data_IF_948228417055
#
_entry.id   IF_948228417055
#
_cell.length_a   1.000
_cell.length_b   1.000
_cell.length_c   1.000
_cell.angle_alpha   90.00
_cell.angle_beta   90.00
_cell.angle_gamma   90.00
#
_symmetry.space_group_name_H-M   'P 1'
#
loop_
_entity.id
_entity.type
_entity.pdbx_description
1 polymer ?
#
# COMPACT_ATOMS: atom_id res chain seq x y z
N UNK A 1 -35.48 50.55 -1.28
CA UNK A 1 -35.93 49.03 -1.66
C UNK A 1 -34.81 48.81 -0.65
N UNK A 2 -35.86 48.47 0.54
CA UNK A 2 -34.37 48.20 1.64
C UNK A 2 -34.05 46.65 1.84
N UNK A 3 -32.24 46.93 1.89
CA UNK A 3 -32.09 45.64 1.81
C UNK A 3 -31.69 45.06 3.68
N UNK A 4 -32.44 44.66 4.18
CA UNK A 4 -32.70 44.31 5.79
C UNK A 4 -31.07 42.89 5.39
N UNK A 5 -30.35 42.82 6.77
CA UNK A 5 -29.68 42.78 7.22
C UNK A 5 -29.52 41.31 7.55
N UNK A 6 -28.58 40.25 6.31
CA UNK A 6 -28.42 39.06 6.66
C UNK A 6 -27.91 38.27 8.10
N UNK A 7 -28.52 38.00 9.22
CA UNK A 7 -28.13 37.24 9.87
C UNK A 7 -27.72 35.80 9.87
N UNK A 8 -26.42 35.90 9.82
CA UNK A 8 -25.74 34.54 9.79
C UNK A 8 -25.96 33.65 11.20
N UNK A 9 -26.52 32.60 11.24
CA UNK A 9 -26.73 31.75 12.00
C UNK A 9 -25.48 30.98 12.10
N UNK A 10 -25.08 31.51 13.19
CA UNK A 10 -23.86 30.75 13.77
C UNK A 10 -24.25 28.98 14.58
N UNK A 11 -24.56 27.98 13.44
CA UNK A 11 -24.52 26.76 14.10
C UNK A 11 -23.39 26.12 14.72
N UNK A 12 -23.61 26.14 16.37
CA UNK A 12 -22.31 26.00 17.52
C UNK A 12 -22.83 24.75 17.34
N UNK A 13 -21.58 23.47 16.79
CA UNK A 13 -21.94 22.20 16.70
C UNK A 13 -22.08 21.51 18.29
N UNK A 14 -23.28 21.11 18.30
CA UNK A 14 -22.99 20.45 19.76
C UNK A 14 -22.39 18.65 19.72
N UNK A 15 -21.22 19.26 20.49
CA UNK A 15 -19.95 18.17 21.18
C UNK A 15 -21.01 17.43 22.56
N UNK A 16 -21.78 16.93 22.19
CA UNK A 16 -22.44 15.51 22.43
C UNK A 16 -23.32 14.97 22.55
N UNK A 17 -22.59 14.20 21.56
CA UNK A 17 -23.50 12.56 21.44
C UNK A 17 -22.27 11.88 20.90
N UNK A 18 -22.28 10.63 21.61
CA UNK A 18 -21.46 9.08 20.19
C UNK A 18 -22.85 8.71 19.56
N UNK A 19 -22.37 9.30 18.83
CA UNK A 19 -23.06 9.05 17.05
C UNK A 19 -21.42 7.87 16.84
N UNK A 20 -21.85 6.46 17.53
CA UNK A 20 -21.35 5.31 17.02
C UNK A 20 -21.68 5.67 14.99
N UNK A 21 -20.79 6.35 14.63
CA UNK A 21 -20.79 6.68 13.62
C UNK A 21 -20.84 5.20 13.21
N UNK A 22 -21.76 4.57 11.56
CA UNK A 22 -22.10 3.60 11.18
C UNK A 22 -20.93 3.15 10.32
N UNK A 23 -19.58 2.48 10.77
CA UNK A 23 -18.45 2.32 10.02
C UNK A 23 -18.72 0.77 9.01
N UNK A 24 -20.24 1.61 8.45
CA UNK A 24 -20.56 0.51 7.18
C UNK A 24 -19.80 0.54 5.96
N UNK A 25 -18.63 1.14 6.70
CA UNK A 25 -17.45 0.39 5.47
C UNK A 25 -16.90 -0.83 5.62
N UNK A 26 -18.42 -2.23 6.17
CA UNK A 26 -17.85 -3.11 5.67
C UNK A 26 -16.71 -3.38 4.94
N UNK A 27 -15.47 -4.19 5.45
CA UNK A 27 -14.12 -4.23 4.86
C UNK A 27 -13.96 -5.07 3.60
N UNK A 28 -13.72 -4.54 3.02
CA UNK A 28 -13.99 -5.38 1.64
C UNK A 28 -13.33 -6.60 1.14
N UNK A 29 -12.54 -7.35 2.39
CA UNK A 29 -12.07 -8.31 2.89
C UNK A 29 -13.58 -8.91 3.33
N UNK A 30 -14.38 -8.82 4.15
CA UNK A 30 -15.42 -8.97 4.65
C UNK A 30 -16.55 -9.37 3.32
N UNK A 31 -16.72 -8.20 2.29
CA UNK A 31 -16.82 -8.42 1.14
C UNK A 31 -16.52 -10.26 0.30
N UNK A 32 -15.29 -9.93 0.18
CA UNK A 32 -14.57 -11.05 -0.22
C UNK A 32 -14.79 -12.16 -0.13
N UNK A 33 -15.14 -12.49 1.68
CA UNK A 33 -16.10 -13.85 2.37
C UNK A 33 -17.36 -13.73 2.26
N UNK A 34 -18.34 -12.62 2.72
CA UNK A 34 -19.41 -13.05 1.86
C UNK A 34 -20.34 -13.70 0.53
N UNK A 35 -19.62 -13.08 -0.65
CA UNK A 35 -19.41 -14.19 -1.89
C UNK A 35 -19.72 -15.59 -1.71
N UNK A 36 -19.62 -16.19 -0.71
CA UNK A 36 -19.32 -17.95 -0.42
C UNK A 36 -20.85 -18.14 -0.24
N UNK A 37 -21.45 -17.77 -1.78
CA UNK A 37 -22.81 -18.44 -2.25
C UNK A 37 -21.92 -19.98 -2.65
N UNK A 38 -22.19 -21.14 -1.57
CA UNK A 38 -21.38 -22.29 -1.52
C UNK A 38 -22.93 -22.93 -2.43
N UNK A 39 -22.38 -22.53 -3.86
CA UNK A 39 -23.67 -23.85 -4.91
C UNK A 39 -23.16 -25.02 -4.34
N UNK A 40 -23.89 -25.78 -3.57
CA UNK A 40 -23.93 -26.96 -2.97
C UNK A 40 -24.36 -28.07 -4.02
N UNK A 41 -23.86 -28.41 -5.35
CA UNK A 41 -23.88 -29.50 -5.90
C UNK A 41 -23.54 -30.98 -5.35
N UNK A 42 -24.27 -31.15 -4.33
CA UNK A 42 -23.70 -32.38 -3.40
C UNK A 42 -24.47 -33.84 -4.24
N UNK A 43 -23.18 -34.47 -5.18
CA UNK A 43 -23.05 -35.65 -5.57
C UNK A 43 -22.08 -36.33 -4.82
N UNK A 44 -22.95 -37.30 -3.54
CA UNK A 44 -22.81 -38.17 -3.06
C UNK A 44 -22.08 -39.19 -4.04
N UNK A 45 -20.86 -39.48 -3.52
CA UNK A 45 -19.81 -40.62 -4.10
C UNK A 45 -19.73 -41.16 -2.62
N UNK A 46 -20.80 -42.62 -2.56
CA UNK A 46 -20.11 -43.47 -1.55
C UNK A 46 -18.47 -43.85 -1.65
N UNK A 47 -17.75 -43.37 -1.15
CA UNK A 47 -16.33 -43.76 -1.12
C UNK A 47 -16.22 -44.99 0.32
N UNK A 48 -16.55 -46.81 -0.21
CA UNK A 48 -16.45 -47.62 0.23
C UNK A 48 -14.76 -47.80 0.27
N UNK A 49 -13.79 -47.08 1.02
CA UNK A 49 -12.73 -47.07 1.74
C UNK A 49 -12.28 -48.65 2.40
N UNK A 50 -11.32 -49.47 1.35
CA UNK A 50 -11.18 -50.48 0.70
C UNK A 50 -9.50 -50.45 1.88
N UNK A 51 -9.89 -50.92 3.02
CA UNK A 51 -8.89 -51.43 4.49
C UNK A 51 -8.03 -52.47 3.37
N UNK A 52 -6.53 -51.43 2.88
CA UNK A 52 -5.97 -52.97 2.33
C UNK A 52 -4.62 -53.21 3.44
N UNK A 53 -4.99 -53.26 4.64
CA UNK A 53 -3.21 -53.78 5.39
C UNK A 53 -4.14 -54.98 6.33
N UNK A 54 -5.18 -56.00 5.83
CA UNK A 54 -5.56 -57.15 6.17
C UNK A 54 -4.48 -58.50 5.18
N UNK A 55 -3.54 -59.24 6.17
CA UNK A 55 -2.76 -60.41 6.08
C UNK A 55 -3.81 -61.05 4.84
N UNK A 56 -3.25 -61.13 3.40
CA UNK A 56 -4.46 -61.95 2.63
C UNK A 56 -4.46 -61.11 1.10
N UNK A 57 -5.33 -62.10 0.39
CA UNK A 57 -4.95 -61.97 -1.37
C UNK A 57 -5.22 -60.66 -1.42
N UNK A 58 -5.94 -59.63 -0.71
CA UNK A 58 -5.96 -58.12 -0.90
C UNK A 58 -4.80 -57.48 -0.78
N UNK A 59 -3.24 -57.81 -0.28
CA UNK A 59 -2.48 -57.23 0.14
C UNK A 59 -1.68 -57.55 -1.27
N UNK A 60 -1.98 -58.64 -2.14
CA UNK A 60 -1.20 -58.84 -3.89
C UNK A 60 -2.07 -58.26 -4.53
N UNK A 61 -3.53 -58.15 -4.59
CA UNK A 61 -3.71 -57.12 -5.20
C UNK A 61 -3.45 -55.68 -4.85
N UNK A 62 -3.61 -55.62 -3.86
CA UNK A 62 -2.67 -53.94 -3.42
C UNK A 62 -1.58 -53.50 -3.89
N UNK A 63 -0.49 -54.64 -4.00
CA UNK A 63 0.90 -54.29 -4.44
C UNK A 63 0.44 -54.68 -6.47
N UNK A 64 -0.45 -55.23 -6.84
CA UNK A 64 -0.11 -55.15 -8.13
C UNK A 64 -1.05 -53.94 -8.51
N UNK A 65 -1.73 -53.02 -8.00
CA UNK A 65 -2.38 -51.77 -8.58
C UNK A 65 -1.08 -50.42 -7.79
N UNK A 66 -0.48 -51.19 -6.95
CA UNK A 66 0.55 -50.54 -6.72
C UNK A 66 1.95 -50.07 -7.43
N UNK A 67 2.35 -51.16 -8.41
CA UNK A 67 3.10 -51.36 -9.16
C UNK A 67 2.31 -50.65 -10.58
N UNK A 68 1.44 -51.14 -11.03
CA UNK A 68 0.84 -50.65 -12.09
C UNK A 68 0.43 -48.99 -11.90
N UNK A 69 -0.03 -48.31 -10.53
CA UNK A 69 0.10 -47.19 -10.83
C UNK A 69 0.80 -46.39 -10.86
N UNK A 70 2.70 -46.83 -10.46
CA UNK A 70 3.24 -46.21 -10.45
C UNK A 70 4.30 -46.46 -12.09
N UNK A 71 3.52 -47.75 -12.83
CA UNK A 71 4.18 -47.92 -14.27
C UNK A 71 3.55 -46.25 -15.00
N UNK A 72 2.70 -46.24 -14.53
CA UNK A 72 1.27 -45.28 -14.96
C UNK A 72 2.10 -43.72 -14.73
N UNK A 73 2.63 -43.66 -13.80
CA UNK A 73 3.06 -42.28 -13.59
C UNK A 73 4.82 -42.28 -14.07
N UNK A 74 5.34 -43.13 -13.82
CA UNK A 74 6.45 -43.42 -15.16
C UNK A 74 5.99 -43.19 -16.17
N UNK A 75 4.93 -43.25 -16.90
CA UNK A 75 4.76 -43.24 -18.21
C UNK A 75 4.20 -42.10 -18.50
N UNK A 76 3.61 -41.41 -17.75
CA UNK A 76 2.62 -39.78 -17.86
C UNK A 76 4.09 -38.85 -17.69
N UNK A 77 4.78 -39.16 -16.65
CA UNK A 77 6.03 -38.07 -16.48
C UNK A 77 6.64 -38.66 -17.94
N UNK A 78 6.91 -38.87 -18.50
CA UNK A 78 7.90 -39.36 -19.60
C UNK A 78 7.03 -38.83 -20.93
N UNK A 79 6.37 -39.13 -21.02
CA UNK A 79 4.91 -38.56 -21.86
C UNK A 79 4.64 -37.36 -21.72
N UNK A 80 4.95 -36.12 -20.31
CA UNK A 80 4.25 -35.14 -20.41
C UNK A 80 5.87 -34.63 -20.73
N UNK A 81 6.80 -35.00 -20.58
CA UNK A 81 8.23 -34.65 -20.70
C UNK A 81 8.62 -34.17 -21.68
N UNK A 82 7.84 -35.20 -22.64
CA UNK A 82 8.08 -35.60 -24.44
C UNK A 82 7.10 -34.86 -25.18
N UNK A 83 5.93 -34.67 -24.18
CA UNK A 83 4.37 -33.19 -24.85
C UNK A 83 5.45 -31.75 -25.04
N UNK A 84 6.68 -31.80 -24.00
CA UNK A 84 7.12 -30.81 -23.75
C UNK A 84 6.58 -29.58 -22.50
N UNK A 85 5.82 -30.24 -21.58
CA UNK A 85 5.24 -30.06 -20.27
C UNK A 85 6.82 -29.50 -19.42
N UNK A 86 7.77 -30.54 -19.46
CA UNK A 86 9.09 -29.59 -18.91
C UNK A 86 9.72 -28.08 -19.36
N UNK A 87 9.35 -28.17 -20.66
CA UNK A 87 9.88 -26.56 -21.25
C UNK A 87 8.75 -25.43 -20.64
N UNK A 88 7.48 -25.87 -20.35
CA UNK A 88 6.56 -24.91 -19.71
C UNK A 88 6.90 -24.38 -18.36
N UNK A 89 7.61 -25.20 -17.91
CA UNK A 89 8.11 -24.74 -16.51
C UNK A 89 10.11 -23.63 -16.30
N UNK A 90 10.32 -23.49 -17.29
CA UNK A 90 11.44 -23.40 -17.46
C UNK A 90 11.06 -21.82 -18.41
N UNK A 91 10.33 -21.82 -19.12
CA UNK A 91 9.77 -20.72 -20.02
C UNK A 91 8.80 -19.94 -18.28
N UNK A 92 8.27 -20.31 -17.81
CA UNK A 92 7.50 -19.70 -16.81
C UNK A 92 7.59 -18.06 -16.50
N UNK A 93 8.91 -17.38 -16.60
CA UNK A 93 8.90 -16.02 -16.30
C UNK A 93 9.41 -15.63 -17.30
N UNK A 94 10.60 -15.91 -17.94
CA UNK A 94 10.92 -15.30 -18.72
C UNK A 94 10.38 -15.01 -20.57
N UNK A 95 10.12 -16.68 -20.41
CA UNK A 95 8.97 -16.79 -21.63
C UNK A 95 7.65 -16.04 -21.86
N UNK A 96 6.94 -15.85 -20.74
CA UNK A 96 5.91 -15.28 -20.74
C UNK A 96 5.89 -13.66 -21.20
N UNK A 97 7.44 -12.80 -20.60
CA UNK A 97 7.62 -11.66 -21.20
C UNK A 97 7.98 -11.25 -22.37
N UNK A 98 8.97 -12.02 -22.86
CA UNK A 98 9.46 -11.91 -24.61
C UNK A 98 7.66 -12.22 -25.47
N UNK A 99 6.87 -13.86 -25.09
CA UNK A 99 5.86 -13.46 -25.91
C UNK A 99 4.81 -12.48 -25.52
N UNK A 100 4.87 -11.54 -24.68
CA UNK A 100 3.52 -10.63 -24.60
C UNK A 100 4.20 -9.59 -25.45
N UNK A 101 5.96 -9.28 -25.55
CA UNK A 101 6.46 -8.37 -26.10
C UNK A 101 6.40 -8.39 -27.77
N UNK A 102 6.35 -10.01 -28.36
CA UNK A 102 5.76 -9.99 -29.51
C UNK A 102 5.32 -9.47 -30.13
N UNK A 103 5.24 -9.58 -31.84
CA UNK A 103 4.62 -8.48 -32.59
C UNK A 103 3.81 -9.51 -33.22
N UNK A 104 3.87 -11.10 -32.65
CA UNK A 104 3.18 -12.22 -33.31
C UNK A 104 1.92 -12.45 -32.77
N UNK A 105 0.57 -11.82 -32.61
CA UNK A 105 -0.44 -12.67 -31.76
C UNK A 105 -0.69 -13.97 -31.44
N UNK A 106 0.22 -15.33 -32.20
CA UNK A 106 0.06 -16.46 -31.65
C UNK A 106 0.59 -16.43 -30.41
N UNK A 107 2.07 -15.57 -29.87
CA UNK A 107 2.72 -15.76 -29.14
C UNK A 107 2.06 -15.31 -27.98
N UNK A 108 1.15 -13.92 -27.94
CA UNK A 108 -0.03 -13.88 -27.15
C UNK A 108 -0.42 -15.00 -26.42
N UNK A 109 -0.92 -15.43 -27.48
CA UNK A 109 -2.61 -16.67 -27.34
C UNK A 109 -1.79 -17.85 -26.46
N UNK A 110 -0.70 -17.99 -27.12
CA UNK A 110 -0.17 -19.09 -26.77
C UNK A 110 0.72 -18.52 -25.03
N UNK A 111 1.13 -17.58 -24.61
CA UNK A 111 1.03 -17.00 -22.95
C UNK A 111 -0.23 -16.79 -22.66
N UNK A 112 -1.39 -17.02 -23.22
CA UNK A 112 -2.65 -16.80 -22.57
C UNK A 112 -2.92 -18.25 -21.76
N UNK A 113 -2.81 -19.51 -23.19
CA UNK A 113 -3.19 -20.29 -22.83
C UNK A 113 -2.35 -21.32 -21.20
N UNK A 114 -0.79 -20.85 -21.31
CA UNK A 114 -0.05 -21.15 -20.48
C UNK A 114 -0.73 -20.57 -18.95
N UNK A 115 -1.26 -19.43 -19.23
CA UNK A 115 -1.40 -19.02 -18.07
C UNK A 115 -2.67 -19.40 -17.41
N UNK A 116 -4.01 -19.63 -18.24
CA UNK A 116 -5.09 -20.58 -17.77
C UNK A 116 -4.76 -21.89 -17.67
N UNK A 117 -3.71 -22.58 -17.79
CA UNK A 117 -3.05 -23.95 -17.54
C UNK A 117 -2.94 -23.47 -16.04
N UNK A 118 -2.18 -22.75 -15.84
CA UNK A 118 -1.52 -22.49 -14.47
C UNK A 118 -2.10 -22.25 -13.59
N UNK A 119 -3.62 -20.92 -13.66
CA UNK A 119 -4.22 -20.96 -13.08
C UNK A 119 -5.57 -21.57 -12.28
N UNK A 120 -5.65 -23.03 -13.75
CA UNK A 120 -6.15 -24.20 -13.66
C UNK A 120 -5.34 -25.25 -12.30
N UNK A 121 -4.37 -25.07 -12.07
CA UNK A 121 -3.41 -25.70 -11.26
C UNK A 121 -4.11 -26.16 -9.59
N UNK A 122 -3.85 -27.75 -9.38
CA UNK A 122 -4.12 -28.05 -7.99
C UNK A 122 -3.25 -27.17 -6.89
N UNK A 123 -2.25 -26.28 -6.95
CA UNK A 123 -1.76 -26.22 -6.28
C UNK A 123 -2.13 -24.39 -6.57
N UNK A 124 -2.25 -24.21 -5.26
CA UNK A 124 -2.75 -22.80 -4.93
C UNK A 124 -1.79 -21.70 -4.86
N UNK A 125 -0.57 -21.57 -4.78
CA UNK A 125 0.45 -20.86 -5.18
C UNK A 125 0.80 -20.85 -6.28
N UNK A 126 0.19 -21.76 -7.51
CA UNK A 126 0.88 -21.32 -8.68
C UNK A 126 -0.58 -21.10 -9.71
N UNK A 127 -1.95 -21.48 -8.53
CA UNK A 127 -3.23 -20.36 -9.04
C UNK A 127 -2.80 -18.98 -9.07
N UNK A 128 -2.45 -18.58 -7.70
CA UNK A 128 -2.38 -16.98 -7.24
C UNK A 128 -0.63 -16.45 -8.23
N UNK A 129 0.26 -17.18 -8.43
CA UNK A 129 1.33 -16.61 -9.00
C UNK A 129 0.54 -16.45 -10.58
N UNK A 130 -0.38 -17.17 -11.67
CA UNK A 130 -0.90 -17.08 -12.44
C UNK A 130 -1.69 -15.70 -12.73
N UNK A 131 -2.52 -15.27 -11.49
CA UNK A 131 -3.61 -14.55 -11.29
C UNK A 131 -2.83 -13.02 -11.25
N UNK A 132 -1.87 -12.80 -10.70
CA UNK A 132 -0.67 -12.03 -10.17
C UNK A 132 -0.13 -11.80 -11.56
N UNK A 133 0.23 -12.54 -12.69
CA UNK A 133 1.12 -12.69 -13.87
C UNK A 133 -0.29 -12.11 -15.20
N UNK A 134 -1.70 -12.66 -14.77
CA UNK A 134 -2.85 -12.39 -15.64
C UNK A 134 -2.92 -10.74 -15.42
N UNK A 135 -3.20 -10.28 -14.46
CA UNK A 135 -3.43 -9.03 -13.78
C UNK A 135 -2.26 -8.01 -14.30
N UNK A 136 -0.81 -8.23 -14.43
CA UNK A 136 -0.13 -7.63 -14.71
C UNK A 136 -0.07 -7.55 -16.32
N UNK A 137 -0.08 -8.30 -16.93
CA UNK A 137 -0.24 -8.32 -18.44
C UNK A 137 -1.64 -7.84 -18.57
N UNK A 138 -2.54 -7.65 -18.36
CA UNK A 138 -4.02 -7.08 -18.15
C UNK A 138 -3.46 -5.36 -17.87
N UNK A 139 -3.12 -5.21 -17.08
CA UNK A 139 -2.61 -3.69 -16.98
C UNK A 139 -1.63 -3.33 -17.73
N UNK A 140 -0.60 -4.01 -18.49
CA UNK A 140 0.36 -3.36 -19.27
C UNK A 140 0.00 -3.96 -20.66
N UNK A 141 -0.81 -3.91 -21.06
CA UNK A 141 -1.40 -4.13 -22.25
C UNK A 141 -3.05 -4.72 -22.86
N UNK A 142 -4.14 -4.25 -21.92
CA UNK A 142 -5.49 -4.44 -21.97
C UNK A 142 -6.35 -5.10 -23.24
N UNK A 143 -6.25 -4.31 -24.32
CA UNK A 143 -6.51 -4.89 -25.57
C UNK A 143 -6.32 -6.16 -25.79
N UNK A 144 -4.76 -6.17 -26.04
CA UNK A 144 -3.90 -7.36 -26.46
C UNK A 144 -4.17 -8.80 -25.60
N UNK A 145 -3.83 -8.88 -24.75
CA UNK A 145 -3.90 -9.40 -24.01
C UNK A 145 -5.90 -10.11 -23.83
N UNK A 146 -6.56 -9.65 -23.69
CA UNK A 146 -7.73 -9.36 -23.88
C UNK A 146 -8.59 -10.49 -25.25
N UNK A 147 -8.24 -9.74 -25.88
CA UNK A 147 -8.12 -10.63 -27.13
C UNK A 147 -7.33 -11.73 -27.45
N UNK A 148 -6.78 -11.46 -26.96
CA UNK A 148 -5.37 -13.37 -26.68
C UNK A 148 -6.25 -14.40 -26.04
N UNK A 149 -6.89 -14.05 -24.66
CA UNK A 149 -7.79 -14.54 -24.07
C UNK A 149 -9.29 -14.98 -24.77
N UNK A 150 -9.96 -13.89 -25.60
CA UNK A 150 -10.78 -14.49 -26.02
C UNK A 150 -10.57 -15.64 -26.78
N UNK A 151 -9.28 -15.36 -27.64
CA UNK A 151 -9.05 -16.11 -28.87
C UNK A 151 -8.62 -17.45 -28.47
N UNK A 152 -8.07 -17.84 -27.03
CA UNK A 152 -7.58 -19.34 -26.62
C UNK A 152 -8.91 -19.64 -25.86
N UNK A 153 -10.40 -19.25 -25.73
CA UNK A 153 -11.59 -19.61 -25.11
C UNK A 153 -12.30 -20.01 -26.23
N UNK A 154 -12.21 -19.09 -27.63
CA UNK A 154 -12.79 -19.55 -28.45
C UNK A 154 -12.32 -20.63 -29.50
N UNK A 155 -10.92 -20.91 -29.49
CA UNK A 155 -10.94 -22.37 -29.69
C UNK A 155 -11.05 -23.25 -29.38
N UNK A 156 -11.22 -23.76 -27.84
CA UNK A 156 -11.62 -24.65 -26.48
C UNK A 156 -13.01 -23.87 -26.70
N UNK A 157 -13.87 -23.62 -27.74
CA UNK A 157 -15.35 -23.29 -26.95
C UNK A 157 -15.52 -23.56 -25.62
N UNK A 158 -14.82 -22.47 -25.03
CA UNK A 158 -15.04 -22.23 -23.69
C UNK A 158 -15.94 -21.10 -23.14
N UNK A 159 -17.00 -20.45 -22.31
CA UNK A 159 -16.75 -19.33 -21.54
C UNK A 159 -15.60 -19.21 -20.64
N UNK A 160 -15.47 -17.33 -20.96
CA UNK A 160 -14.29 -17.22 -20.09
C UNK A 160 -14.58 -17.18 -18.39
N UNK A 161 -16.06 -16.97 -17.97
CA UNK A 161 -16.93 -17.02 -16.49
C UNK A 161 -16.89 -18.35 -16.56
N UNK A 162 -17.48 -19.88 -17.35
CA UNK A 162 -16.82 -21.17 -16.45
C UNK A 162 -15.70 -21.48 -16.68
N UNK A 163 -14.53 -21.12 -17.22
CA UNK A 163 -13.46 -21.25 -16.57
C UNK A 163 -12.86 -20.77 -15.66
N UNK A 164 -13.12 -19.17 -15.56
CA UNK A 164 -12.72 -18.70 -14.13
C UNK A 164 -13.40 -19.28 -12.82
N UNK A 165 -14.75 -19.68 -13.04
CA UNK A 165 -15.67 -20.56 -11.63
C UNK A 165 -14.55 -21.51 -11.81
N UNK A 166 -14.14 -22.30 -12.46
CA UNK A 166 -13.37 -23.58 -12.41
C UNK A 166 -12.03 -23.65 -12.15
N UNK A 167 -11.79 -22.22 -11.45
CA UNK A 167 -10.14 -22.62 -10.42
C UNK A 167 -10.76 -22.67 -8.95
N UNK A 168 -12.00 -22.09 -8.24
CA UNK A 168 -12.18 -22.40 -7.42
C UNK A 168 -12.48 -23.78 -7.39
N UNK A 169 -12.16 -24.66 -6.21
CA UNK A 169 -12.72 -25.65 -5.72
C UNK A 169 -13.08 -26.19 -4.24
N UNK A 170 -14.47 -26.40 -4.29
CA UNK A 170 -15.14 -26.94 -3.23
C UNK A 170 -14.06 -27.62 -2.33
N UNK A 171 -14.37 -27.47 -0.64
CA UNK A 171 -13.22 -27.40 0.22
C UNK A 171 -11.64 -27.51 0.66
N UNK A 172 -11.46 -26.72 -0.82
CA UNK A 172 -10.06 -25.99 -0.30
C UNK A 172 -9.89 -24.62 0.76
N UNK A 173 -9.37 -24.37 1.43
CA UNK A 173 -9.57 -23.10 2.25
C UNK A 173 -8.21 -22.17 1.51
N UNK A 174 -8.81 -21.17 1.25
CA UNK A 174 -8.39 -20.01 0.31
C UNK A 174 -7.62 -18.60 1.59
N UNK A 175 -6.39 -18.39 0.90
CA UNK A 175 -6.35 -17.11 1.46
C UNK A 175 -6.80 -16.07 0.95
N UNK A 176 -7.19 -15.15 1.56
CA UNK A 176 -7.38 -13.50 1.23
C UNK A 176 -7.26 -12.91 0.09
N UNK A 177 -5.97 -13.32 0.09
CA UNK A 177 -5.10 -12.91 -0.86
C UNK A 177 -5.49 -13.94 -2.59
N UNK A 178 -5.40 -15.33 -2.14
CA UNK A 178 -5.89 -15.96 -3.12
C UNK A 178 -7.56 -15.39 -3.77
N UNK A 179 -8.23 -15.19 -2.91
CA UNK A 179 -9.17 -14.54 -3.17
C UNK A 179 -9.22 -13.83 -4.00
N UNK A 180 -8.95 -12.15 -3.39
CA UNK A 180 -8.58 -10.86 -4.12
C UNK A 180 -8.21 -10.95 -5.54
N UNK A 181 -7.13 -12.08 -5.66
CA UNK A 181 -6.41 -11.83 -6.99
C UNK A 181 -7.56 -12.52 -8.12
N UNK A 182 -7.84 -13.91 -7.65
CA UNK A 182 -9.19 -14.37 -8.29
C UNK A 182 -10.30 -13.46 -8.75
N UNK A 183 -10.86 -13.00 -7.80
CA UNK A 183 -12.10 -12.02 -8.30
C UNK A 183 -11.49 -10.72 -9.01
N UNK A 184 -10.44 -10.02 -9.14
CA UNK A 184 -9.79 -9.39 -9.86
C UNK A 184 -9.55 -10.01 -11.55
N UNK A 185 -8.96 -11.00 -11.56
CA UNK A 185 -8.42 -11.79 -12.39
C UNK A 185 -9.77 -12.06 -13.24
N UNK A 186 -10.88 -12.78 -12.73
CA UNK A 186 -11.70 -13.19 -13.20
C UNK A 186 -13.09 -12.28 -14.12
N UNK A 187 -12.78 -10.83 -13.26
CA UNK A 187 -13.03 -9.14 -13.98
C UNK A 187 -12.27 -9.26 -14.95
N UNK A 188 -11.37 -9.21 -15.47
CA UNK A 188 -10.22 -9.34 -16.13
C UNK A 188 -10.95 -10.17 -17.60
N UNK A 189 -11.18 -11.33 -17.42
CA UNK A 189 -11.70 -11.99 -18.03
C UNK A 189 -12.92 -12.97 -18.57
N UNK A 190 -13.92 -11.89 -17.70
CA UNK A 190 -15.30 -11.80 -18.63
C UNK A 190 -15.62 -11.42 -19.79
N UNK A 191 -16.33 -12.32 -19.98
CA UNK A 191 -16.53 -12.32 -21.83
C UNK A 191 -17.61 -10.88 -22.06
N UNK A 192 -17.95 -10.71 -20.89
CA UNK A 192 -19.10 -9.35 -21.64
C UNK A 192 -17.41 -8.13 -21.36
N UNK A 193 -18.00 -7.53 -22.73
CA UNK A 193 -16.59 -6.08 -22.46
C UNK A 193 -17.61 -5.10 -21.84
N UNK A 194 -17.33 -5.35 -20.44
CA UNK A 194 -18.02 -4.21 -19.36
C UNK A 194 -16.83 -2.80 -19.94
N UNK A 195 -17.57 -1.96 -19.37
CA UNK A 195 -16.79 -0.19 -19.80
C UNK A 195 -15.33 -0.09 -19.33
N UNK A 196 -14.98 -0.95 -18.71
CA UNK A 196 -13.62 -0.60 -18.23
C UNK A 196 -12.66 -1.51 -19.78
N UNK A 197 -13.07 -2.04 -20.10
CA UNK A 197 -12.61 -3.40 -21.71
C UNK A 197 -12.56 -1.93 -22.26
N UNK A 198 -13.63 -1.57 -22.33
CA UNK A 198 -13.44 -0.36 -23.54
C UNK A 198 -13.01 0.94 -23.22
N UNK A 199 -12.81 1.51 -22.50
CA UNK A 199 -12.36 2.27 -21.47
C UNK A 199 -10.74 2.16 -21.89
N UNK A 200 -10.17 0.70 -21.85
CA UNK A 200 -8.75 0.58 -22.03
C UNK A 200 -8.11 0.38 -23.64
N UNK A 201 -9.30 0.21 -24.49
CA UNK A 201 -8.55 -0.01 -25.62
C UNK A 201 -8.40 1.39 -26.33
N UNK A 202 -8.48 2.56 -25.96
CA UNK A 202 -8.25 3.75 -25.62
C UNK A 202 -6.55 3.99 -25.49
N UNK A 203 -5.70 3.00 -24.61
CA UNK A 203 -4.74 3.22 -24.49
C UNK A 203 -3.37 1.57 -25.18
N UNK A 204 -4.45 1.87 -26.44
CA UNK A 204 -3.53 0.55 -26.97
C UNK A 204 -2.83 0.60 -27.52
N UNK A 205 -1.36 0.48 -27.59
CA UNK A 205 0.03 1.40 -28.03
C UNK A 205 0.55 2.78 -27.30
N UNK A 206 -0.36 3.01 -26.63
CA UNK A 206 0.55 4.20 -25.74
C UNK A 206 1.80 3.97 -24.69
N UNK A 207 2.70 4.32 -24.58
CA UNK A 207 4.12 3.86 -23.81
C UNK A 207 3.14 4.04 -22.51
N UNK A 208 3.11 3.16 -21.52
CA UNK A 208 2.75 3.45 -19.88
C UNK A 208 3.67 4.79 -19.25
N UNK A 209 4.61 5.10 -19.75
CA UNK A 209 5.06 6.90 -19.10
C UNK A 209 4.68 7.44 -20.05
N UNK A 210 3.83 7.78 -21.17
CA UNK A 210 3.24 8.75 -21.28
C UNK A 210 1.30 9.10 -21.25
N UNK A 211 0.80 8.04 -20.47
CA UNK A 211 -0.36 8.23 -19.58
C UNK A 211 -0.25 8.85 -18.52
N UNK A 212 -1.04 9.78 -18.39
CA UNK A 212 -1.34 10.56 -17.22
C UNK A 212 -2.48 9.89 -16.93
N UNK A 213 -3.19 10.59 -15.54
CA UNK A 213 -4.06 10.08 -14.84
C UNK A 213 -5.93 10.70 -15.49
N UNK A 214 -5.72 12.11 -16.63
CA UNK A 214 -6.76 12.11 -17.25
C UNK A 214 -7.04 11.03 -18.24
N UNK A 215 -6.31 10.42 -18.69
CA UNK A 215 -6.44 8.95 -19.42
C UNK A 215 -7.00 8.24 -18.58
N UNK A 216 -6.63 7.84 -17.23
CA UNK A 216 -7.22 6.83 -16.77
C UNK A 216 -8.83 7.27 -16.07
N UNK A 217 -9.43 8.36 -16.01
CA UNK A 217 -10.71 8.73 -16.07
C UNK A 217 -11.77 7.09 -16.00
N UNK A 218 -11.94 6.56 -17.02
CA UNK A 218 -12.59 5.76 -17.50
C UNK A 218 -12.50 4.13 -16.67
N UNK A 219 -10.77 4.66 -16.81
CA UNK A 219 -10.20 2.73 -15.38
C UNK A 219 -10.20 3.05 -14.35
N UNK A 220 -10.35 4.04 -13.84
CA UNK A 220 -10.04 4.45 -12.20
C UNK A 220 -11.50 4.22 -11.91
N UNK A 221 -12.60 4.29 -12.15
CA UNK A 221 -13.77 3.38 -11.71
C UNK A 221 -13.86 1.99 -11.92
N UNK A 222 -12.42 1.07 -12.48
CA UNK A 222 -12.40 -0.37 -12.22
C UNK A 222 -10.88 -0.59 -11.80
N UNK A 223 -9.62 0.04 -11.95
CA UNK A 223 -8.36 -0.23 -11.51
C UNK A 223 -7.15 0.54 -11.76
N UNK A 224 -6.29 0.63 -10.74
CA UNK A 224 -5.13 1.92 -10.10
C UNK A 224 -4.09 1.37 -10.82
N UNK A 225 -3.39 1.56 -11.79
CA UNK A 225 -2.53 1.80 -12.84
C UNK A 225 -2.20 3.23 -13.28
N UNK A 226 -1.35 3.60 -12.96
CA UNK A 226 -0.95 5.28 -13.24
C UNK A 226 0.63 5.51 -12.87
N UNK A 227 0.98 6.15 -13.52
CA UNK A 227 2.27 6.41 -13.31
C UNK A 227 2.97 8.25 -12.42
N UNK A 228 1.91 7.41 -11.61
CA UNK A 228 2.30 8.69 -9.96
C UNK A 228 2.45 10.58 -10.69
N UNK A 229 1.88 10.62 -12.04
CA UNK A 229 1.99 11.76 -12.19
C UNK A 229 0.12 12.41 -12.78
N UNK A 230 -0.43 13.59 -12.75
CA UNK A 230 -1.66 13.78 -13.52
C UNK A 230 -2.44 13.91 -12.12
N UNK A 231 -2.19 13.45 -11.05
CA UNK A 231 -3.22 13.83 -10.03
C UNK A 231 -3.65 15.14 -9.81
N UNK A 232 -2.92 16.03 -9.69
CA UNK A 232 -2.69 17.43 -9.32
C UNK A 232 -3.12 18.06 -10.87
N UNK A 233 -3.21 17.53 -11.74
CA UNK A 233 -3.89 18.16 -12.90
C UNK A 233 -5.01 17.51 -13.20
N UNK A 234 -5.26 16.36 -12.86
CA UNK A 234 -7.07 15.65 -12.80
C UNK A 234 -7.94 16.45 -11.92
N UNK A 235 -7.12 16.79 -10.38
CA UNK A 235 -8.07 17.71 -9.70
C UNK A 235 -8.12 18.86 -9.56
N UNK A 236 -6.82 19.72 -10.41
CA UNK A 236 -7.18 20.83 -11.08
C UNK A 236 -8.34 20.76 -11.86
N UNK A 237 -9.05 19.91 -12.78
CA UNK A 237 -9.52 20.05 -13.82
C UNK A 237 -11.16 19.72 -13.45
N UNK A 238 -11.41 18.11 -12.55
CA UNK A 238 -12.55 17.60 -12.09
C UNK A 238 -12.90 18.03 -10.67
N UNK A 239 -12.19 18.73 -9.89
CA UNK A 239 -12.54 19.23 -8.23
C UNK A 239 -11.91 18.07 -7.49
N UNK A 240 -12.22 17.96 -5.81
CA UNK A 240 -11.89 16.87 -5.21
C UNK A 240 -12.92 16.22 -4.63
N UNK A 241 -14.08 16.56 -5.37
CA UNK A 241 -15.34 15.72 -5.00
C UNK A 241 -15.65 15.14 -6.23
N UNK A 242 -14.83 14.42 -7.21
CA UNK A 242 -14.56 13.49 -8.54
C UNK A 242 -14.47 12.33 -7.80
N UNK A 243 -15.61 11.24 -7.27
CA UNK A 243 -15.53 9.43 -7.09
C UNK A 243 -14.42 8.94 -7.88
N UNK A 244 -13.74 9.01 -9.07
CA UNK A 244 -12.80 8.29 -8.99
C UNK A 244 -11.92 8.28 -8.07
N UNK A 245 -11.03 9.54 -7.47
CA UNK A 245 -10.33 10.10 -6.60
C UNK A 245 -10.29 9.20 -5.29
N UNK A 246 -11.85 9.22 -4.47
CA UNK A 246 -12.34 7.81 -3.86
C UNK A 246 -11.91 6.85 -4.18
N UNK A 247 -12.55 6.28 -5.06
CA UNK A 247 -12.47 4.73 -5.63
C UNK A 247 -10.83 4.57 -5.93
N UNK A 248 -9.93 5.20 -6.58
CA UNK A 248 -8.46 5.07 -6.60
C UNK A 248 -7.74 4.90 -5.32
N UNK A 249 -8.39 5.67 -4.02
CA UNK A 249 -7.79 5.55 -2.85
C UNK A 249 -8.12 4.23 -2.18
N UNK A 250 -9.31 4.12 -2.73
CA UNK A 250 -9.92 2.45 -2.11
C UNK A 250 -8.87 1.86 -2.19
N UNK A 251 -8.97 1.82 -3.83
CA UNK A 251 -8.00 0.42 -4.09
C UNK A 251 -7.07 0.60 -3.69
N UNK A 252 -6.25 1.55 -3.49
CA UNK A 252 -4.93 1.59 -2.77
C UNK A 252 -5.09 1.16 -1.64
N UNK A 253 -5.68 1.61 -0.67
CA UNK A 253 -5.99 1.26 0.82
C UNK A 253 -6.18 -0.94 1.29
N UNK A 254 -6.93 -0.97 -0.09
CA UNK A 254 -7.14 -2.76 0.10
C UNK A 254 -6.31 -3.13 -0.32
N UNK A 255 -5.30 -2.93 -1.17
CA UNK A 255 -3.84 -3.21 -2.08
C UNK A 255 -2.93 -3.58 -0.33
N UNK A 256 -3.33 -2.73 0.04
CA UNK A 256 -2.34 -2.54 1.47
C UNK A 256 -3.09 -3.08 2.69
N UNK A 257 -4.58 -3.38 2.79
CA UNK A 257 -5.23 -4.73 3.73
C UNK A 257 -4.52 -5.47 3.41
N UNK A 258 -4.63 -6.06 2.22
CA UNK A 258 -4.27 -7.33 1.38
C UNK A 258 -2.75 -7.42 1.50
N UNK A 259 -1.77 -6.61 1.90
CA UNK A 259 -0.34 -7.26 2.15
C UNK A 259 -0.14 -7.27 3.69
N UNK A 260 -0.85 -6.19 4.60
CA UNK A 260 -1.01 -6.25 5.94
C UNK A 260 -1.67 -7.85 6.43
N UNK A 261 -2.52 -8.20 5.89
CA UNK A 261 -3.34 -10.06 6.08
C UNK A 261 -2.17 -10.89 5.68
N UNK A 262 -1.13 -10.37 4.87
CA UNK A 262 -0.43 -11.54 5.17
C UNK A 262 0.53 -11.76 6.22
N UNK A 263 0.92 -13.23 6.87
CA UNK A 263 1.91 -13.41 7.96
C UNK A 263 2.49 -13.01 7.25
N UNK A 264 3.84 -12.26 8.11
CA UNK A 264 5.34 -12.35 7.67
C UNK A 264 5.97 -13.23 6.94
N UNK A 265 6.38 -13.84 5.50
CA UNK A 265 7.01 -14.50 5.39
C UNK A 265 8.40 -14.24 5.36
N UNK A 266 9.24 -14.88 5.37
CA UNK A 266 10.82 -14.71 5.20
C UNK A 266 11.32 -14.38 4.09
N UNK A 267 10.34 -15.20 3.15
CA UNK A 267 10.67 -14.91 1.71
C UNK A 267 10.62 -13.44 1.26
N UNK A 268 10.20 -12.41 1.94
CA UNK A 268 9.88 -10.70 1.58
C UNK A 268 9.19 -10.76 0.36
N UNK A 269 8.70 -11.74 -0.42
CA UNK A 269 8.58 -11.27 -1.99
C UNK A 269 7.21 -10.55 -2.66
N UNK A 270 6.76 -10.38 -1.69
CA UNK A 270 5.26 -9.18 -1.78
C UNK A 270 6.20 -8.33 -2.30
N UNK A 271 6.00 -7.95 -3.77
CA UNK A 271 5.99 -6.43 -3.86
C UNK A 271 5.01 -5.74 -3.52
N UNK A 272 5.47 -5.09 -1.91
CA UNK A 272 4.49 -3.84 -1.53
C UNK A 272 5.31 -2.52 -2.59
N UNK A 273 6.47 -2.60 -3.57
CA UNK A 273 6.79 -1.66 -3.82
C UNK A 273 5.76 -1.02 -4.69
N UNK A 274 4.87 -1.43 -5.76
CA UNK A 274 3.84 -0.44 -6.26
C UNK A 274 2.59 0.12 -5.40
N UNK A 275 2.12 -0.84 -4.64
CA UNK A 275 1.21 0.41 -4.09
C UNK A 275 1.65 1.14 -2.79
N UNK A 276 2.80 0.89 -2.46
CA UNK A 276 3.87 2.04 -2.03
C UNK A 276 4.38 3.72 -3.02
N UNK A 277 4.22 3.00 -4.29
CA UNK A 277 4.19 4.08 -5.21
C UNK A 277 3.26 4.64 -5.68
N UNK A 278 2.43 3.99 -5.87
CA UNK A 278 1.16 4.71 -6.52
C UNK A 278 0.71 5.51 -5.11
N UNK A 279 0.58 4.97 -3.78
CA UNK A 279 0.24 5.69 -2.65
C UNK A 279 0.94 7.14 -2.66
N UNK A 280 2.26 6.94 -2.40
CA UNK A 280 2.96 7.78 -2.19
C UNK A 280 2.63 9.61 -3.26
N UNK A 281 2.50 8.75 -4.78
CA UNK A 281 1.82 9.65 -5.76
C UNK A 281 0.91 10.36 -5.61
N UNK A 282 0.11 9.32 -4.99
CA UNK A 282 -1.51 9.77 -4.61
C UNK A 282 -1.22 11.23 -3.82
N UNK A 283 -1.24 10.72 -2.66
CA UNK A 283 -0.68 11.76 -1.23
C UNK A 283 -0.05 12.80 -1.74
N UNK A 284 0.96 12.74 -2.58
CA UNK A 284 1.59 14.01 -3.24
C UNK A 284 0.54 14.62 -4.30
N UNK A 285 0.19 14.25 -5.28
CA UNK A 285 -0.99 14.45 -5.80
C UNK A 285 -1.37 15.90 -5.25
N UNK A 286 -2.30 14.63 -4.27
CA UNK A 286 -3.60 15.71 -3.23
C UNK A 286 -2.62 16.63 -2.81
N UNK A 287 -1.73 16.93 -2.05
CA UNK A 287 -1.50 17.79 -0.79
C UNK A 287 -1.00 18.71 -2.38
N UNK A 288 0.00 18.69 -3.13
CA UNK A 288 0.21 19.59 -4.27
C UNK A 288 -1.45 20.47 -4.90
N UNK A 289 -2.24 19.35 -5.22
CA UNK A 289 -3.38 19.91 -5.80
C UNK A 289 -4.08 21.31 -4.17
N UNK A 290 -3.81 20.69 -3.46
CA UNK A 290 -4.51 21.65 -2.39
C UNK A 290 -3.75 23.01 -2.45
N UNK A 291 -2.27 23.22 -2.15
CA UNK A 291 -1.66 24.02 -2.29
C UNK A 291 -2.19 25.01 -3.32
N UNK A 292 -2.88 24.45 -4.66
CA UNK A 292 -3.05 25.29 -5.51
C UNK A 292 -4.81 26.20 -5.38
N UNK A 293 -5.01 25.44 -4.57
CA UNK A 293 -6.69 26.32 -4.11
C UNK A 293 -6.96 27.47 -3.28
N UNK A 294 -7.97 28.41 -4.69
CA UNK A 294 -7.77 29.93 -3.71
C UNK A 294 -8.28 29.79 -2.48
N UNK A 295 -8.14 30.48 -1.78
CA UNK A 295 -8.66 30.58 -0.57
C UNK A 295 -10.00 30.87 -0.13
N UNK A 296 -10.79 31.47 -0.97
CA UNK A 296 -12.29 31.42 -1.14
C UNK A 296 -12.85 29.97 -0.97
N UNK A 297 -12.69 28.65 -1.92
CA UNK A 297 -12.60 27.88 -1.86
C UNK A 297 -12.94 26.71 -0.71
N UNK A 298 -11.72 27.10 0.36
CA UNK A 298 -11.46 26.70 1.43
C UNK A 298 -12.37 25.70 2.22
N UNK A 299 -13.19 26.91 2.67
CA UNK A 299 -14.10 26.41 3.91
C UNK A 299 -15.10 25.68 3.41
N UNK A 300 -15.49 25.35 1.94
CA UNK A 300 -16.37 24.58 1.27
C UNK A 300 -15.88 23.51 1.57
N UNK A 301 -14.41 23.04 1.73
CA UNK A 301 -14.13 21.95 1.01
C UNK A 301 -14.03 20.94 1.96
N UNK A 302 -14.28 20.89 3.33
CA UNK A 302 -14.74 19.83 4.13
C UNK A 302 -16.13 19.72 4.50
N UNK A 303 -17.41 20.64 4.31
CA UNK A 303 -18.31 20.59 4.17
C UNK A 303 -19.22 19.27 3.46
N UNK A 304 -18.63 19.07 2.05
CA UNK A 304 -18.96 17.89 1.26
C UNK A 304 -18.67 16.71 1.80
N UNK A 305 -19.65 15.97 1.39
CA UNK A 305 -18.96 14.62 1.85
C UNK A 305 -18.37 13.76 0.78
N UNK A 306 -18.06 13.82 -0.23
CA UNK A 306 -16.63 13.10 -1.24
C UNK A 306 -15.33 13.92 -0.99
N UNK A 307 -15.32 15.16 -0.56
CA UNK A 307 -14.44 15.69 -0.63
C UNK A 307 -13.77 15.35 0.67
N UNK A 308 -14.55 15.41 1.91
CA UNK A 308 -13.85 14.67 3.41
C UNK A 308 -13.56 13.40 2.77
N UNK A 309 -14.23 12.60 2.38
CA UNK A 309 -14.05 10.92 2.03
C UNK A 309 -12.30 11.10 1.23
N UNK A 310 -12.34 11.84 0.49
CA UNK A 310 -10.66 11.97 -0.14
C UNK A 310 -9.60 12.48 1.22
N UNK A 311 -10.05 13.17 1.24
CA UNK A 311 -9.01 13.27 2.52
C UNK A 311 -8.98 12.40 3.68
N UNK A 312 -10.14 11.58 4.28
CA UNK A 312 -10.12 10.53 4.59
C UNK A 312 -9.24 9.38 4.41
N UNK A 313 -9.41 8.96 3.06
CA UNK A 313 -8.86 8.02 2.41
C UNK A 313 -7.37 8.41 2.36
N UNK A 314 -6.68 9.50 1.98
CA UNK A 314 -5.67 10.55 2.02
C UNK A 314 -5.09 10.28 3.10
N UNK A 315 -5.17 10.42 4.55
CA UNK A 315 -4.87 10.38 6.03
C UNK A 315 -4.72 8.41 6.02
N UNK A 316 -5.56 7.79 6.01
CA UNK A 316 -5.64 6.48 6.11
C UNK A 316 -4.20 5.98 5.05
N UNK A 317 -3.87 6.49 3.86
CA UNK A 317 -2.64 5.68 2.74
C UNK A 317 -1.42 6.42 3.48
N UNK A 318 -1.65 8.03 4.24
CA UNK A 318 -0.49 8.34 4.58
C UNK A 318 -0.01 7.57 5.88
N UNK A 319 -1.47 7.25 7.12
CA UNK A 319 -0.71 6.31 8.41
C UNK A 319 0.09 5.13 7.50
N UNK A 320 -1.16 4.39 7.06
CA UNK A 320 -0.60 2.93 6.53
C UNK A 320 1.01 3.09 6.03
N UNK A 321 0.92 3.68 5.06
CA UNK A 321 2.86 4.41 4.45
C UNK A 321 3.78 4.22 5.81
N UNK A 322 3.33 5.02 6.70
CA UNK A 322 4.78 5.16 7.90
C UNK A 322 4.27 4.42 8.91
N UNK A 323 3.65 3.16 8.69
CA UNK A 323 3.34 2.06 9.76
C UNK A 323 3.88 0.46 9.16
N UNK A 324 4.26 1.24 7.72
CA UNK A 324 5.31 -0.04 7.26
C UNK A 324 6.49 0.15 7.39
N UNK A 325 7.19 -0.73 7.86
CA UNK A 325 8.76 -1.30 8.10
C UNK A 325 9.35 -1.44 6.92
N UNK A 326 8.97 -2.03 5.26
CA UNK A 326 9.22 -1.98 4.42
C UNK A 326 9.91 -0.76 3.72
N UNK A 327 9.30 0.50 3.99
CA UNK A 327 9.54 2.35 3.97
C UNK A 327 10.76 2.41 5.03
N UNK A 328 10.75 2.07 5.99
CA UNK A 328 11.90 2.86 7.01
C UNK A 328 13.01 1.79 6.40
N UNK A 329 12.91 0.93 6.14
CA UNK A 329 14.33 0.39 5.14
C UNK A 329 14.97 1.04 4.49
N UNK A 330 13.76 1.47 3.06
CA UNK A 330 14.20 1.49 1.67
C UNK A 330 14.61 3.44 1.38
N UNK A 331 13.33 3.70 2.40
CA UNK A 331 13.47 5.40 2.51
C UNK A 331 14.01 6.38 2.18
N UNK A 332 15.57 5.81 2.56
CA UNK A 332 16.48 7.08 2.97
C UNK A 332 16.85 8.37 2.00
N UNK A 333 16.22 8.35 0.94
CA UNK A 333 16.36 9.39 -0.12
C UNK A 333 15.18 9.95 -1.03
N UNK A 334 14.20 9.14 -0.99
CA UNK A 334 13.62 9.29 -2.04
C UNK A 334 11.85 9.76 -1.72
N UNK A 335 11.73 9.76 -0.93
CA UNK A 335 10.53 10.42 -0.35
C UNK A 335 10.00 10.78 0.68
N UNK A 336 9.83 12.26 0.83
CA UNK A 336 9.86 13.27 1.77
C UNK A 336 8.74 13.12 2.95
N UNK A 337 7.13 12.74 2.04
CA UNK A 337 6.35 12.14 2.61
C UNK A 337 5.65 11.64 3.81
N UNK A 338 6.14 10.33 3.92
CA UNK A 338 5.94 9.43 4.63
C UNK A 338 6.96 9.70 5.89
N UNK A 339 8.15 10.78 5.93
CA UNK A 339 8.92 11.18 7.02
C UNK A 339 8.03 12.08 7.85
N UNK A 340 7.09 12.89 7.34
CA UNK A 340 6.26 13.82 7.54
C UNK A 340 5.50 13.05 8.66
N UNK A 341 5.07 13.60 9.72
CA UNK A 341 4.39 13.13 10.57
C UNK A 341 2.94 14.02 9.91
N UNK A 342 1.47 13.04 9.96
CA UNK A 342 0.74 13.94 9.80
C UNK A 342 0.56 15.87 9.76
N UNK A 343 0.62 16.16 11.23
CA UNK A 343 0.57 17.54 10.98
C UNK A 343 1.89 18.21 10.43
N UNK A 344 3.06 18.00 10.43
CA UNK A 344 3.73 18.54 9.50
C UNK A 344 3.76 18.48 7.98
N UNK A 345 3.52 17.12 7.68
CA UNK A 345 2.88 17.48 6.28
C UNK A 345 1.57 18.20 6.33
N UNK A 346 0.71 18.50 6.96
CA UNK A 346 -0.69 19.86 6.71
C UNK A 346 -0.07 20.82 6.60
N UNK A 347 0.86 21.10 7.72
CA UNK A 347 1.83 22.65 7.66
C UNK A 347 2.72 22.99 6.55
N UNK A 348 3.06 21.53 5.89
CA UNK A 348 4.20 21.70 5.10
C UNK A 348 3.15 22.18 3.28
N UNK A 349 1.91 21.53 3.73
CA UNK A 349 1.13 21.85 2.39
C UNK A 349 0.64 23.10 2.43
N UNK A 350 0.28 23.24 3.51
CA UNK A 350 -0.27 24.76 3.53
C UNK A 350 0.42 26.16 4.55
N UNK A 351 1.52 26.19 3.95
CA UNK A 351 2.19 27.21 5.06
C UNK A 351 1.64 28.64 5.47
N UNK A 352 0.56 29.25 4.48
CA UNK A 352 0.06 30.53 4.72
C UNK A 352 -0.98 30.39 6.24
N UNK A 353 -1.26 31.94 6.83
CA UNK A 353 -2.24 31.28 7.96
C UNK A 353 -3.74 31.49 7.37
N UNK A 354 -3.88 32.16 6.22
CA UNK A 354 -5.30 31.75 5.69
C UNK A 354 -6.12 30.37 5.66
N UNK A 355 -5.02 29.39 5.62
CA UNK A 355 -5.20 27.70 5.48
C UNK A 355 -5.40 27.56 6.94
N UNK A 356 -5.86 28.47 8.04
CA UNK A 356 -5.40 27.80 9.61
C UNK A 356 -6.56 26.63 9.92
N UNK A 357 -7.80 27.05 9.10
CA UNK A 357 -8.98 26.46 9.47
C UNK A 357 -9.07 25.17 8.73
N UNK A 358 -8.85 24.82 6.94
CA UNK A 358 -8.60 23.44 6.53
C UNK A 358 -7.46 23.02 7.44
N UNK A 359 -6.32 23.68 7.46
CA UNK A 359 -5.63 23.00 8.32
C UNK A 359 -5.61 22.06 9.39
N UNK A 360 -6.17 22.93 10.31
CA UNK A 360 -7.30 22.07 11.99
C UNK A 360 -8.27 21.38 11.68
N UNK A 361 -9.60 21.28 10.43
CA UNK A 361 -10.47 20.24 9.63
C UNK A 361 -9.49 19.21 9.23
N UNK A 362 -8.42 18.93 8.79
CA UNK A 362 -6.93 17.93 8.42
C UNK A 362 -6.84 17.37 9.51
N UNK A 363 -6.57 18.13 10.55
CA UNK A 363 -5.60 17.44 11.90
C UNK A 363 -6.27 17.09 12.67
N UNK A 364 -7.68 16.88 12.57
CA UNK A 364 -8.91 16.57 13.32
C UNK A 364 -8.49 15.60 12.68
N UNK A 365 -8.73 14.82 11.64
CA UNK A 365 -8.61 13.43 10.60
C UNK A 365 -7.92 12.38 11.75
N UNK A 366 -7.01 12.83 12.21
CA UNK A 366 -6.05 11.96 12.75
C UNK A 366 -6.48 12.04 14.53
N UNK A 367 -7.40 12.70 15.12
CA UNK A 367 -8.05 12.46 16.52
C UNK A 367 -8.91 12.01 16.12
N UNK A 368 -9.94 11.63 14.78
CA UNK A 368 -10.99 11.05 14.84
C UNK A 368 -10.33 9.63 14.07
N UNK A 369 -9.40 9.26 13.54
CA UNK A 369 -9.57 7.89 12.79
C UNK A 369 -8.01 7.42 13.06
N UNK A 370 -7.29 8.28 13.80
CA UNK A 370 -5.90 7.85 14.02
C UNK A 370 -5.92 6.69 15.20
N UNK A 371 -6.74 6.37 16.14
CA UNK A 371 -6.63 5.17 16.84
C UNK A 371 -7.51 3.74 16.13
N UNK A 372 -8.19 4.39 15.52
CA UNK A 372 -8.93 3.05 14.63
C UNK A 372 -7.78 2.72 13.25
N UNK A 373 -7.35 3.37 13.24
CA UNK A 373 -6.01 3.44 11.78
C UNK A 373 -5.29 2.73 12.66
N UNK A 374 -4.66 2.66 14.24
CA UNK A 374 -3.51 2.03 14.86
C UNK A 374 -3.75 0.86 15.12
N UNK A 375 -5.05 0.45 15.22
CA UNK A 375 -5.59 -0.71 15.71
C UNK A 375 -5.94 -1.70 14.29
N UNK A 376 -6.34 -1.34 13.29
CA UNK A 376 -6.07 -1.95 12.11
C UNK A 376 -4.78 -2.45 11.49
N UNK A 377 -4.00 -0.95 11.03
CA UNK A 377 -2.44 -1.35 10.67
C UNK A 377 -1.71 -1.38 11.88
N UNK A 378 -1.11 -2.06 12.92
CA UNK A 378 -0.58 -1.47 13.59
C UNK A 378 0.93 -1.58 13.33
N UNK A 379 1.76 -0.40 13.58
CA UNK A 379 2.98 0.20 13.11
C UNK A 379 3.83 -1.45 13.21
N UNK A 380 4.26 -1.48 12.03
CA UNK A 380 5.51 -2.98 12.35
C UNK A 380 6.86 -2.15 12.55
N UNK A 381 7.61 -3.42 13.74
CA UNK A 381 8.81 -2.86 14.34
C UNK A 381 9.60 -2.09 13.03
N UNK A 382 10.62 -0.98 13.41
CA UNK A 382 11.58 -0.60 13.12
C UNK A 382 10.38 0.28 12.18
N UNK A 383 9.08 0.77 11.96
CA UNK A 383 8.06 1.45 11.03
C UNK A 383 8.82 3.26 11.73
N UNK A 384 8.46 3.64 10.82
CA UNK A 384 8.58 4.98 11.41
C UNK A 384 7.72 5.71 12.44
N UNK A 385 5.83 5.15 12.24
CA UNK A 385 5.53 5.54 13.30
C UNK A 385 5.94 4.68 14.65
N UNK A 386 6.24 3.34 14.65
CA UNK A 386 6.68 2.08 15.64
C UNK A 386 7.80 3.27 16.34
N UNK A 387 8.70 4.06 15.64
CA UNK A 387 9.93 4.72 16.23
C UNK A 387 9.50 6.28 16.92
N UNK A 388 8.34 6.61 16.50
CA UNK A 388 7.88 7.84 17.05
C UNK A 388 7.34 7.58 17.76
N UNK A 389 6.18 6.67 18.07
CA UNK A 389 5.69 5.98 19.28
C UNK A 389 6.77 5.56 20.65
N UNK A 390 7.81 5.17 20.35
CA UNK A 390 8.28 4.61 20.78
C UNK A 390 9.28 5.50 21.70
N UNK A 391 9.39 6.06 21.14
CA UNK A 391 10.57 7.52 21.66
C UNK A 391 9.27 8.38 22.13
N UNK A 392 8.23 8.34 22.26
CA UNK A 392 6.95 9.28 22.85
C UNK A 392 7.06 8.91 24.23
N UNK A 393 6.69 7.53 24.32
CA UNK A 393 6.69 6.24 25.06
C UNK A 393 7.86 6.75 25.86
N UNK A 394 9.09 6.88 25.60
CA UNK A 394 10.63 6.84 26.22
C UNK A 394 10.55 8.18 26.87
N UNK A 395 9.96 9.44 26.11
CA UNK A 395 10.06 11.05 26.54
C UNK A 395 9.35 11.35 27.42
N UNK A 396 7.92 10.03 28.17
CA UNK A 396 6.99 10.09 28.72
C UNK A 396 7.20 9.75 30.28
N UNK A 397 8.73 8.82 30.11
CA UNK A 397 9.70 8.23 31.27
C UNK A 397 9.51 9.10 31.94
N UNK A 398 9.47 9.14 33.36
CA UNK A 398 9.93 10.12 34.56
C UNK A 398 11.73 9.64 34.58
N UNK A 399 12.85 10.70 33.98
CA UNK A 399 13.82 10.42 34.00
C UNK A 399 14.23 9.80 35.21
N UNK A 400 15.05 9.14 36.14
CA UNK A 400 15.21 8.53 37.22
C UNK A 400 16.77 9.54 37.94
N UNK A 401 16.24 10.40 38.92
CA UNK A 401 17.21 11.39 39.58
C UNK A 401 17.33 12.51 39.06
N UNK A 402 16.72 12.92 37.76
CA UNK A 402 16.83 14.61 36.89
C UNK A 402 15.34 14.98 37.72
N UNK A 403 15.49 16.44 39.02
CA UNK A 403 15.06 17.04 39.85
C UNK A 403 14.40 17.78 38.56
N UNK A 404 13.29 17.90 37.73
CA UNK A 404 13.03 19.23 37.37
C UNK A 404 13.55 20.45 37.43
N UNK A 405 14.26 21.09 36.68
CA UNK A 405 14.54 22.19 37.23
C UNK A 405 13.17 23.35 36.75
N UNK A 406 12.68 23.95 37.71
CA UNK A 406 11.57 24.87 37.22
C UNK A 406 11.87 26.17 36.72
N UNK A 407 13.42 26.64 36.02
CA UNK A 407 13.80 27.12 34.87
C UNK A 407 14.09 26.92 33.36
N UNK A 408 14.74 25.40 33.58
CA UNK A 408 14.98 24.86 31.84
C UNK A 408 14.39 23.89 31.77
N UNK A 409 13.02 23.67 31.69
CA UNK A 409 12.18 22.86 31.43
C UNK A 409 11.00 23.27 30.55
N UNK A 410 11.28 24.28 29.67
CA UNK A 410 10.39 24.07 28.46
C UNK A 410 9.81 22.57 27.91
N UNK A 411 9.16 21.85 27.93
CA UNK A 411 8.68 20.76 27.55
C UNK A 411 8.66 20.99 26.07
N UNK A 412 8.08 22.15 25.20
CA UNK A 412 8.59 22.28 23.70
C UNK A 412 10.14 22.26 23.67
N UNK A 413 10.23 22.90 23.77
CA UNK A 413 12.08 23.15 23.43
C UNK A 413 12.87 21.25 23.43
N UNK A 414 11.97 20.75 24.87
CA UNK A 414 12.76 20.12 25.02
C UNK A 414 12.54 18.67 23.90
N UNK A 415 11.46 18.68 23.34
CA UNK A 415 10.95 17.49 22.40
C UNK A 415 11.29 17.97 20.82
N UNK A 416 11.51 19.29 20.68
CA UNK A 416 12.26 19.92 19.55
C UNK A 416 13.69 19.19 19.46
N UNK A 417 14.25 19.38 19.98
CA UNK A 417 15.76 19.41 20.45
C UNK A 417 16.08 17.68 20.11
N UNK A 418 15.30 16.82 20.74
CA UNK A 418 15.30 15.36 20.58
C UNK A 418 15.06 14.76 19.83
N UNK A 419 13.51 15.36 19.29
CA UNK A 419 13.08 15.21 17.48
C UNK A 419 14.48 14.86 16.44
N UNK A 420 15.38 16.06 16.70
CA UNK A 420 15.81 16.88 15.71
C UNK A 420 17.38 15.20 15.99
N UNK A 421 17.44 15.24 17.45
CA UNK A 421 18.55 13.79 17.51
C UNK A 421 18.09 12.89 16.95
N UNK A 422 17.17 12.46 16.66
CA UNK A 422 16.73 11.03 16.81
C UNK A 422 16.32 10.65 15.36
N UNK A 423 15.84 11.71 14.25
CA UNK A 423 15.75 11.68 13.34
C UNK A 423 16.39 11.76 12.00
N UNK A 424 17.57 12.54 12.06
CA UNK A 424 18.54 12.22 11.33
C UNK A 424 18.71 13.01 10.09
N UNK A 425 17.83 14.34 9.97
CA UNK A 425 18.01 15.17 9.10
C UNK A 425 19.82 15.47 8.73
N UNK A 426 20.19 15.22 7.84
CA UNK A 426 21.46 16.42 7.55
C UNK A 426 21.00 17.09 6.93
N UNK A 427 20.60 18.70 7.47
CA UNK A 427 20.69 19.63 7.74
C UNK A 427 22.10 20.49 7.89
N UNK A 428 22.38 21.31 7.25
CA UNK A 428 23.57 22.16 7.64
C UNK A 428 24.05 22.48 8.67
N UNK A 429 23.08 22.46 9.24
CA UNK A 429 23.09 22.72 11.26
C UNK A 429 23.72 21.54 12.29
N UNK A 430 23.86 21.00 11.70
CA UNK A 430 24.10 19.04 12.32
C UNK A 430 26.35 19.78 13.15
N UNK A 431 26.60 20.59 12.56
CA UNK A 431 27.82 20.47 13.21
C UNK A 431 27.71 21.69 14.43
N UNK A 432 27.01 22.43 14.59
CA UNK A 432 27.10 23.66 15.82
C UNK A 432 26.12 22.47 16.68
N UNK A 433 24.84 21.86 16.76
CA UNK A 433 24.39 20.90 17.59
C UNK A 433 25.24 19.85 18.24
N UNK A 434 26.64 19.26 17.24
CA UNK A 434 27.48 18.58 17.82
C UNK A 434 28.16 18.96 18.36
N UNK A 435 28.74 20.24 18.49
CA UNK A 435 29.28 21.17 19.23
C UNK A 435 28.45 21.37 20.61
N UNK A 436 27.92 21.35 20.58
CA UNK A 436 26.98 21.71 22.01
C UNK A 436 26.60 20.39 22.50
N UNK A 437 26.16 19.35 22.28
CA UNK A 437 25.81 18.10 22.73
C UNK A 437 27.50 17.79 23.32
N UNK A 438 28.70 17.99 22.53
CA UNK A 438 29.90 17.87 23.37
C UNK A 438 30.37 18.36 24.37
N UNK A 439 30.01 20.13 23.76
CA UNK A 439 30.00 21.10 24.96
C UNK A 439 29.19 20.28 26.40
N UNK A 440 27.74 20.10 26.17
CA UNK A 440 26.71 19.35 26.99
C UNK A 440 27.51 17.96 27.97
N UNK A 441 28.07 17.53 27.18
CA UNK A 441 28.78 15.92 28.10
C UNK A 441 30.24 16.68 28.78
N UNK A 442 30.77 17.78 28.15
CA UNK A 442 31.85 18.37 28.93
C UNK A 442 30.98 18.63 30.20
N UNK A 443 30.78 19.75 30.35
CA UNK A 443 30.09 20.25 31.35
C UNK A 443 29.55 19.48 32.54
N UNK A 444 28.72 18.12 32.08
CA UNK A 444 28.57 17.10 32.45
C UNK A 444 29.56 16.42 33.57
N UNK A 445 30.36 16.10 32.93
CA UNK A 445 31.47 15.92 33.40
C UNK A 445 32.23 16.70 34.55
N UNK A 446 32.09 17.87 34.47
CA UNK A 446 32.84 18.76 34.81
C UNK A 446 31.96 19.43 36.23
N UNK A 447 30.69 18.91 36.09
CA UNK A 447 29.91 19.26 37.38
C UNK A 447 29.94 18.07 38.66
N UNK A 448 30.20 16.62 37.65
CA UNK A 448 30.54 15.55 38.90
C UNK A 448 31.61 15.12 39.17
N UNK A 449 33.24 16.01 38.65
CA UNK A 449 34.32 15.82 40.01
C UNK A 449 34.35 17.15 40.08
N UNK A 450 34.41 17.06 41.03
CA UNK A 450 35.27 17.77 42.41
C UNK A 450 35.24 19.60 42.67
N UNK A 451 35.07 20.11 43.20
CA UNK A 451 34.83 21.32 43.35
C UNK A 451 36.25 22.85 43.62
N UNK A 452 37.23 21.92 42.53
CA UNK A 452 38.47 22.69 42.25
C UNK A 452 39.25 22.52 41.66
N UNK A 453 39.06 23.12 40.47
CA UNK A 453 39.96 23.63 39.22
C UNK A 453 38.79 24.18 38.12
N UNK A 454 39.07 25.52 38.81
CA UNK A 454 38.23 26.01 37.35
C UNK A 454 39.87 27.27 36.56
N UNK A 455 40.27 26.49 35.75
CA UNK A 455 41.37 27.16 35.54
C UNK A 455 41.35 26.96 33.85
N UNK A 456 40.86 25.67 33.51
CA UNK A 456 40.93 25.44 31.68
C UNK A 456 40.26 25.61 30.97
N UNK A 457 39.16 26.62 31.51
CA UNK A 457 38.16 27.40 30.11
C UNK A 457 38.57 28.59 29.71
N UNK A 458 39.52 29.29 30.58
CA UNK A 458 40.05 30.43 30.48
C UNK A 458 41.08 30.75 28.60
N UNK A 459 41.90 29.59 28.51
CA UNK A 459 42.62 29.37 27.74
C UNK A 459 41.85 29.58 26.47
N UNK A 460 41.29 28.39 26.11
CA UNK A 460 40.43 27.85 24.91
C UNK A 460 39.53 29.28 24.05
N UNK A 461 39.08 29.52 25.20
CA UNK A 461 38.44 31.12 24.95
C UNK A 461 38.92 31.72 24.00
N UNK A 462 40.22 32.58 24.42
CA UNK A 462 40.98 33.69 23.96
C UNK A 462 41.85 33.35 23.02
N UNK A 463 41.58 31.95 22.19
CA UNK A 463 42.77 31.94 21.26
C UNK A 463 41.44 31.62 20.06
N UNK A 464 40.44 31.22 19.89
CA UNK A 464 39.39 31.78 18.92
C UNK A 464 39.03 32.82 18.94
N UNK A 465 39.18 34.03 19.73
CA UNK A 465 39.01 35.40 19.65
C UNK A 465 39.99 36.16 18.96
N UNK A 466 40.94 35.72 18.68
CA UNK A 466 42.29 36.00 17.82
C UNK A 466 42.42 36.09 16.33
N UNK A 467 41.82 34.34 16.17
CA UNK A 467 42.11 34.18 14.48
C UNK A 467 40.80 34.93 13.82
N UNK A 468 39.72 35.03 14.55
CA UNK A 468 38.68 35.92 13.67
C UNK A 468 38.64 36.96 13.75
N UNK A 469 39.67 37.66 13.79
CA UNK A 469 39.78 39.21 13.48
C UNK A 469 41.20 39.26 12.75
N UNK A 470 41.72 38.30 12.24
CA UNK A 470 42.75 38.04 10.78
C UNK A 470 42.35 38.30 9.66
N UNK A 471 40.86 38.09 9.89
CA UNK A 471 40.63 37.84 8.03
C UNK A 471 38.93 39.11 7.78
N UNK A 472 39.45 39.94 8.81
CA UNK A 472 39.07 40.98 8.02
C UNK A 472 39.75 42.54 8.32
N UNK A 473 40.83 42.66 7.60
CA UNK A 473 41.75 43.70 7.09
C UNK A 473 41.92 43.54 5.85
#
# INVERSE_FOLDING_TARGET
MDFGPRVSVYMKPSVNEKQDIPLSSLSFLDELQRDDITYSYASSWSSNYTMSNLVGAGRIIGNIYSRAGSSLERGLKSFAYRAGIGRYVKLAKYGLYEMFKSKDPRDHKKACEILLSSAKSSDVGKQLRSFEDILLWFVLSPSKVHSAFNGAFESRNELGEAITFSWRRPGVDYSIEWLYYYKLTSRCLESHRGSFVEATTQFDGAEFQSLDFSHFEGLLSSCGYWNCRGIEDYVQNKGFDDLALVNLATGLITSWELYFSQPETEDGSFSCFRPTYLSFGFILGMTRSLQKVDIGQNDELLEYDARLAVWVATFKLHHILRSSSYYAKHSKERTPIARLVWEDLCVESHPSPKHAELRRNLLRLEDVYGRVMRKRFPPSAESLLYREEKFEAELSLPIPRLVACAYCSDPKGRALDLKRLYWHMPGWYSDRLRSCYEIMVVIERCVLYDKSTCYFCRSHLLNRTRESRSERL
#
